data_IF_775550078005
#
_entry.id   IF_775550078005
#
_cell.length_a   1.000
_cell.length_b   1.000
_cell.length_c   1.000
_cell.angle_alpha   90.00
_cell.angle_beta   90.00
_cell.angle_gamma   90.00
#
_symmetry.space_group_name_H-M   'P 1'
#
loop_
_entity.id
_entity.type
_entity.pdbx_description
1 polymer ?
#
# COMPACT_ATOMS: atom_id res chain seq x y z
N UNK A 1 -18.61 30.50 -25.28
CA UNK A 1 -17.36 30.17 -24.75
C UNK A 1 -16.57 29.61 -25.41
N UNK A 2 -15.53 29.66 -25.96
CA UNK A 2 -14.72 29.32 -26.56
C UNK A 2 -13.84 27.96 -26.66
N UNK A 3 -13.74 26.83 -27.01
CA UNK A 3 -12.80 25.97 -27.04
C UNK A 3 -11.66 26.00 -26.31
N UNK A 4 -10.85 25.06 -25.16
CA UNK A 4 -10.02 25.45 -24.43
C UNK A 4 -9.16 23.76 -24.26
N UNK A 5 -7.95 23.64 -24.37
CA UNK A 5 -7.11 22.38 -24.56
C UNK A 5 -6.15 22.95 -23.77
N UNK A 6 -5.78 22.07 -22.22
CA UNK A 6 -4.73 22.47 -21.43
C UNK A 6 -4.10 21.22 -20.97
N UNK A 7 -2.93 20.88 -21.18
CA UNK A 7 -1.82 20.23 -20.66
C UNK A 7 -0.90 20.49 -19.70
N UNK A 8 -0.68 20.26 -18.61
CA UNK A 8 0.08 20.19 -17.76
C UNK A 8 1.79 19.71 -17.65
N UNK A 9 2.66 21.33 -17.32
CA UNK A 9 3.74 20.56 -16.73
C UNK A 9 4.36 19.56 -16.20
N UNK A 10 5.54 19.27 -16.35
CA UNK A 10 5.99 17.95 -15.86
C UNK A 10 5.67 18.06 -14.29
N UNK A 11 6.54 19.78 -14.20
CA UNK A 11 6.20 19.93 -12.70
C UNK A 11 5.05 19.83 -11.89
N UNK A 12 3.84 20.31 -12.49
CA UNK A 12 2.58 20.85 -12.17
C UNK A 12 1.99 18.91 -11.87
N UNK A 13 2.27 18.31 -12.55
CA UNK A 13 2.05 16.70 -12.84
C UNK A 13 2.68 16.11 -11.13
N UNK A 14 4.46 16.86 -11.41
CA UNK A 14 4.25 15.82 -10.17
C UNK A 14 4.28 16.74 -8.43
N UNK A 15 2.88 17.70 -8.38
CA UNK A 15 2.85 18.39 -7.51
C UNK A 15 1.41 18.38 -6.98
N UNK A 16 0.42 18.35 -8.84
CA UNK A 16 -0.94 17.96 -8.66
C UNK A 16 -1.76 16.59 -8.64
N UNK A 17 -1.28 16.23 -8.57
CA UNK A 17 -1.62 14.30 -9.29
C UNK A 17 -1.52 13.71 -8.19
N UNK A 18 -1.82 12.25 -8.54
CA UNK A 18 -2.01 11.23 -7.25
C UNK A 18 -0.43 10.66 -7.40
N UNK A 19 0.42 10.66 -6.04
CA UNK A 19 1.67 10.58 -6.17
C UNK A 19 1.40 8.56 -5.98
N UNK A 20 2.62 8.13 -5.99
CA UNK A 20 2.75 7.05 -4.93
C UNK A 20 2.75 6.73 -3.29
N UNK A 21 2.04 6.04 -2.87
CA UNK A 21 1.89 5.81 -1.36
C UNK A 21 3.13 5.57 -0.40
N UNK A 22 3.46 6.04 0.40
CA UNK A 22 4.52 5.85 1.24
C UNK A 22 3.88 4.91 2.39
N UNK A 23 4.83 4.03 2.54
CA UNK A 23 4.36 2.58 3.46
C UNK A 23 5.38 2.19 4.43
N UNK A 24 5.10 2.14 5.42
CA UNK A 24 6.10 2.06 6.69
C UNK A 24 5.14 0.32 7.27
N UNK A 25 6.05 -0.14 7.07
CA UNK A 25 5.46 -2.01 7.34
C UNK A 25 6.57 -2.60 8.72
N UNK A 26 6.53 -2.86 9.98
CA UNK A 26 7.12 -4.20 10.21
C UNK A 26 6.48 -5.17 9.85
N UNK A 27 7.36 -6.11 10.35
CA UNK A 27 6.92 -7.63 10.11
C UNK A 27 8.00 -8.51 10.93
N UNK A 28 7.20 -9.85 11.12
CA UNK A 28 7.66 -10.39 11.66
C UNK A 28 7.26 -11.75 11.29
N UNK A 29 8.19 -12.66 11.00
CA UNK A 29 7.99 -14.05 10.94
C UNK A 29 8.86 -15.32 11.29
N UNK A 30 7.82 -16.03 11.75
CA UNK A 30 8.31 -17.29 12.50
C UNK A 30 8.24 -18.30 11.55
N UNK A 31 9.55 -18.97 11.39
CA UNK A 31 10.09 -20.44 10.69
C UNK A 31 10.64 -21.54 11.67
N UNK A 32 10.07 -22.59 10.79
CA UNK A 32 10.55 -23.95 11.40
C UNK A 32 12.41 -24.15 11.31
N UNK A 33 13.24 -25.46 11.96
CA UNK A 33 14.95 -25.25 12.08
C UNK A 33 14.76 -25.77 10.47
N UNK A 34 13.95 -26.28 9.81
CA UNK A 34 13.96 -26.40 8.47
C UNK A 34 13.80 -25.42 7.01
N UNK A 35 13.83 -24.31 7.66
CA UNK A 35 13.36 -22.80 6.98
C UNK A 35 11.63 -22.99 5.95
N UNK A 36 10.64 -23.90 6.87
CA UNK A 36 9.45 -23.58 6.33
C UNK A 36 8.36 -22.80 7.32
N UNK A 37 7.32 -21.73 7.03
CA UNK A 37 7.01 -20.82 7.17
C UNK A 37 5.63 -21.59 8.07
N UNK A 38 5.97 -21.17 9.59
CA UNK A 38 5.09 -20.60 10.55
C UNK A 38 3.88 -20.13 10.72
N UNK A 39 4.49 -18.88 10.47
CA UNK A 39 3.53 -17.60 10.07
C UNK A 39 4.14 -16.23 10.04
N UNK A 40 3.10 -15.48 9.72
CA UNK A 40 3.22 -14.07 9.53
C UNK A 40 2.53 -13.21 10.34
N UNK A 41 3.38 -11.93 10.70
CA UNK A 41 2.86 -11.12 11.34
C UNK A 41 2.83 -9.66 10.54
N UNK A 42 2.44 -8.49 9.87
CA UNK A 42 2.38 -8.23 9.12
C UNK A 42 1.98 -6.45 9.78
N UNK A 43 2.28 -5.37 10.34
CA UNK A 43 1.62 -4.23 10.95
C UNK A 43 2.18 -2.81 9.57
N UNK A 44 1.17 -2.40 9.63
CA UNK A 44 1.68 -1.20 8.27
C UNK A 44 0.75 0.11 8.13
N UNK A 45 1.51 1.01 8.63
CA UNK A 45 0.81 2.44 7.97
C UNK A 45 0.82 3.09 6.44
N UNK A 46 0.22 3.22 6.13
CA UNK A 46 -0.15 3.77 4.30
C UNK A 46 0.02 5.39 4.49
N UNK A 47 0.38 6.20 3.76
CA UNK A 47 0.29 7.43 3.70
C UNK A 47 -0.82 7.65 2.37
N UNK A 48 -2.04 8.24 2.84
CA UNK A 48 -2.76 8.17 1.74
C UNK A 48 -3.19 9.72 0.83
N UNK A 49 -2.17 10.47 1.22
CA UNK A 49 -2.26 12.13 1.69
C UNK A 49 -3.65 12.82 1.81
N UNK A 50 -4.03 14.12 1.76
CA UNK A 50 -4.85 14.71 2.52
C UNK A 50 -6.10 14.27 1.97
N UNK A 51 -6.31 13.52 0.83
CA UNK A 51 -7.84 12.88 0.20
C UNK A 51 -7.35 11.62 -0.40
N UNK A 52 -8.13 10.68 0.97
CA UNK A 52 -8.87 9.33 0.60
C UNK A 52 -9.02 8.90 -0.84
N UNK A 53 -8.46 9.11 -1.63
CA UNK A 53 -8.76 8.84 -3.12
C UNK A 53 -9.51 6.88 -3.05
N UNK A 54 -10.10 6.27 -3.57
CA UNK A 54 -10.42 5.39 -3.92
C UNK A 54 -9.07 4.23 -3.85
N UNK A 55 -8.65 4.33 -5.12
CA UNK A 55 -7.49 4.07 -5.96
C UNK A 55 -6.16 3.80 -4.38
N UNK A 56 -5.90 4.98 -3.91
CA UNK A 56 -4.82 4.98 -2.50
C UNK A 56 -5.28 4.37 -1.42
N UNK A 57 -6.34 4.57 -1.14
CA UNK A 57 -6.93 3.07 0.16
C UNK A 57 -7.51 1.92 -0.50
N UNK A 58 -7.44 1.65 -1.76
CA UNK A 58 -7.76 0.30 -1.64
C UNK A 58 -6.68 -0.47 -2.07
N UNK A 59 -5.67 0.11 -2.50
CA UNK A 59 -4.53 -0.71 -2.76
C UNK A 59 -3.83 -0.89 -1.74
N UNK A 60 -3.56 -0.46 -0.36
CA UNK A 60 -3.14 -0.59 0.70
C UNK A 60 -3.70 -1.46 1.92
N UNK A 61 -5.52 -1.15 1.36
CA UNK A 61 -6.03 -2.17 2.70
C UNK A 61 -6.99 -2.97 2.13
N UNK A 62 -7.12 -3.34 0.80
CA UNK A 62 -7.27 -4.18 0.03
C UNK A 62 -6.46 -5.61 -0.86
N UNK A 63 -6.18 -4.79 -1.65
CA UNK A 63 -5.33 -5.77 -2.24
C UNK A 63 -3.63 -5.73 -1.70
N UNK A 64 -3.39 -4.66 -0.88
CA UNK A 64 -1.83 -5.03 -0.21
C UNK A 64 -2.06 -6.36 0.84
N UNK A 65 -3.03 -6.53 1.43
CA UNK A 65 -3.05 -7.81 2.15
C UNK A 65 -3.26 -9.17 1.61
N UNK A 66 -4.10 -8.91 -0.17
CA UNK A 66 -3.90 -10.36 -0.98
C UNK A 66 -2.83 -10.44 -1.19
N UNK A 67 -1.65 -9.59 -1.35
CA UNK A 67 -0.83 -10.22 -2.25
C UNK A 67 0.38 -10.17 -1.15
N UNK A 68 0.55 -10.24 -0.21
CA UNK A 68 1.57 -10.61 1.19
C UNK A 68 1.82 -11.49 1.46
N UNK A 69 1.44 -12.62 1.08
CA UNK A 69 1.71 -14.16 1.06
C UNK A 69 2.66 -14.66 -0.33
N UNK A 70 2.76 -13.76 -1.61
CA UNK A 70 2.37 -14.19 -2.96
C UNK A 70 2.42 -15.48 -3.12
N UNK A 71 3.59 -16.18 -3.55
CA UNK A 71 3.84 -17.72 -3.66
C UNK A 71 4.13 -18.66 -2.91
N UNK A 72 4.02 -17.85 -1.26
CA UNK A 72 4.23 -18.60 -0.62
C UNK A 72 3.18 -19.19 0.77
N UNK A 73 3.59 -20.78 0.96
CA UNK A 73 2.43 -21.64 1.80
C UNK A 73 2.81 -21.05 3.21
N UNK A 74 1.56 -19.76 3.56
CA UNK A 74 2.16 -19.01 5.10
C UNK A 74 0.55 -19.77 5.95
N UNK A 75 0.71 -20.90 6.20
CA UNK A 75 -0.27 -21.23 7.20
C UNK A 75 -1.06 -20.56 8.78
N UNK A 76 -0.62 -19.49 9.33
CA UNK A 76 -0.87 -18.56 9.64
C UNK A 76 -0.40 -16.74 9.76
N UNK A 77 -1.88 -16.24 9.73
CA UNK A 77 -1.11 -14.99 9.57
C UNK A 77 -2.16 -13.72 10.60
N UNK A 78 -1.33 -12.52 10.66
CA UNK A 78 -1.81 -11.54 11.39
C UNK A 78 -1.70 -10.29 10.87
N UNK A 79 -2.42 -10.07 10.63
CA UNK A 79 -2.07 -8.57 9.55
C UNK A 79 -3.38 -7.42 10.16
N UNK A 80 -2.65 -6.00 10.04
CA UNK A 80 -3.21 -4.86 10.62
C UNK A 80 -2.13 -3.82 9.59
N UNK A 81 -3.28 -3.51 8.78
CA UNK A 81 -3.07 -2.38 7.91
C UNK A 81 -3.70 -1.15 8.28
N UNK A 82 -3.36 0.22 8.15
CA UNK A 82 -3.71 1.11 8.47
C UNK A 82 -3.35 2.41 7.36
N UNK A 83 -4.77 3.12 6.68
CA UNK A 83 -4.54 4.21 5.94
C UNK A 83 -4.22 5.34 6.68
N UNK A 84 -3.43 6.52 6.42
CA UNK A 84 -2.86 7.32 7.17
C UNK A 84 -3.49 9.11 6.23
N UNK A 85 -4.07 9.87 7.41
CA UNK A 85 -4.66 11.15 5.86
C UNK A 85 -3.28 11.94 6.74
N UNK A 86 -2.90 12.57 5.89
CA UNK A 86 -1.33 13.35 6.07
C UNK A 86 -1.61 14.88 5.65
#
# INVERSE_FOLDING_TARGET
>A
GRPVAWTGDRSEEFLSTTHGRDVQAHAELALAADGAILGLRVHSHANVGAYALGTGVAIQLLIGPWVQTSVYHVPVIDFHFRAVLT
#
